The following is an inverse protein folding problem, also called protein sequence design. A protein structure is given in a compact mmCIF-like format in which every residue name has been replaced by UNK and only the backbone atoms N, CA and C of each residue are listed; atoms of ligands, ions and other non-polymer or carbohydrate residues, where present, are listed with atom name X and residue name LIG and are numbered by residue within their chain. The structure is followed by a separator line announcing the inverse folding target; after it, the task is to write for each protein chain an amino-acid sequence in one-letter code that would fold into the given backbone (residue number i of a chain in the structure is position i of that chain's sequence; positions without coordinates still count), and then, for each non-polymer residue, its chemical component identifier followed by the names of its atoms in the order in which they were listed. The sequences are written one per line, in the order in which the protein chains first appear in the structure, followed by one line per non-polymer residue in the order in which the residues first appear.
data_IF_378058992771
#
_entry.id   IF_378058992771
#
_cell.length_a   1.000
_cell.length_b   1.000
_cell.length_c   1.000
_cell.angle_alpha   90.00
_cell.angle_beta   90.00
_cell.angle_gamma   90.00
#
_symmetry.space_group_name_H-M   'P 1'
#
loop_
_entity.id
_entity.type
_entity.pdbx_description
1 polymer ?
#
# COMPACT_ATOMS: atom_id res chain seq x y z
N UNK A 1 -21.62 26.85 -52.55
CA UNK A 1 -20.97 26.38 -51.63
C UNK A 1 -20.21 28.10 -51.81
N UNK A 2 -19.96 28.60 -50.91
CA UNK A 2 -19.32 29.79 -50.88
C UNK A 2 -17.45 29.64 -50.01
N UNK A 3 -17.25 30.34 -50.46
CA UNK A 3 -15.90 30.16 -49.80
C UNK A 3 -15.88 30.67 -48.10
N UNK A 4 -16.84 31.21 -47.64
CA UNK A 4 -17.30 31.58 -46.36
C UNK A 4 -17.67 30.24 -45.69
N UNK A 5 -18.56 29.26 -46.31
CA UNK A 5 -19.24 28.71 -45.90
C UNK A 5 -17.96 27.12 -45.97
N UNK A 6 -17.07 27.11 -46.53
CA UNK A 6 -15.61 26.26 -46.33
C UNK A 6 -14.96 26.64 -45.12
N UNK A 7 -14.59 27.81 -45.11
CA UNK A 7 -13.96 28.37 -43.58
C UNK A 7 -14.41 28.21 -42.20
N UNK A 8 -16.01 28.44 -42.52
CA UNK A 8 -16.14 28.59 -41.38
C UNK A 8 -16.61 26.67 -40.98
N UNK A 9 -16.97 26.12 -41.71
CA UNK A 9 -16.80 24.47 -41.91
C UNK A 9 -15.69 23.89 -41.06
N UNK A 10 -14.76 24.44 -41.73
CA UNK A 10 -13.29 24.09 -40.80
C UNK A 10 -13.07 24.76 -39.69
N UNK A 11 -13.65 26.37 -39.32
CA UNK A 11 -13.53 26.85 -37.95
C UNK A 11 -14.45 25.34 -36.70
N UNK A 12 -15.44 25.11 -37.23
CA UNK A 12 -16.75 24.31 -36.59
C UNK A 12 -15.85 23.09 -36.19
N UNK A 13 -15.30 21.96 -37.78
CA UNK A 13 -14.80 21.11 -37.21
C UNK A 13 -13.12 21.11 -36.24
N UNK A 14 -12.42 22.12 -36.32
CA UNK A 14 -10.84 22.54 -35.33
C UNK A 14 -11.64 22.80 -33.94
N UNK A 15 -12.96 23.67 -34.14
CA UNK A 15 -13.47 23.63 -32.54
C UNK A 15 -13.92 22.50 -31.77
N UNK A 16 -14.60 21.12 -32.29
CA UNK A 16 -15.28 19.93 -31.94
C UNK A 16 -13.90 19.05 -31.68
N UNK A 17 -12.77 19.33 -32.66
CA UNK A 17 -11.37 18.82 -32.07
C UNK A 17 -10.90 19.06 -30.98
N UNK A 18 -10.56 20.11 -30.85
CA UNK A 18 -10.30 20.85 -29.87
C UNK A 18 -11.31 20.60 -28.26
N UNK A 19 -12.59 20.64 -28.55
CA UNK A 19 -13.33 20.31 -27.81
C UNK A 19 -13.58 18.47 -27.16
N UNK A 20 -13.00 17.55 -28.12
CA UNK A 20 -12.71 16.33 -27.67
C UNK A 20 -11.04 15.94 -27.36
N UNK A 21 -10.45 16.68 -27.91
CA UNK A 21 -8.53 17.05 -27.08
C UNK A 21 -9.17 17.16 -25.41
N UNK A 22 -10.29 18.37 -25.30
CA UNK A 22 -10.07 18.99 -23.90
C UNK A 22 -10.96 18.13 -22.71
N UNK A 23 -11.53 17.45 -23.43
CA UNK A 23 -12.22 16.24 -22.49
C UNK A 23 -11.38 14.72 -22.07
N UNK A 24 -10.30 14.47 -23.41
CA UNK A 24 -9.86 13.45 -23.33
C UNK A 24 -8.62 13.70 -21.84
N UNK A 25 -8.32 15.02 -22.19
CA UNK A 25 -7.06 15.85 -21.02
C UNK A 25 -7.26 15.72 -19.57
N UNK A 26 -8.90 16.45 -19.00
CA UNK A 26 -9.92 16.67 -18.19
C UNK A 26 -9.37 15.00 -17.60
N UNK A 27 -9.70 13.74 -18.66
CA UNK A 27 -10.14 12.56 -17.96
C UNK A 27 -9.01 12.18 -17.63
N UNK A 28 -7.64 12.80 -18.43
CA UNK A 28 -6.16 11.85 -17.83
C UNK A 28 -6.01 12.39 -16.41
N UNK A 29 -6.08 14.26 -16.54
CA UNK A 29 -5.81 14.44 -15.80
C UNK A 29 -6.39 14.49 -14.39
N UNK A 30 -7.88 14.00 -14.17
CA UNK A 30 -8.56 13.44 -12.75
C UNK A 30 -7.90 12.14 -12.20
N UNK A 31 -7.62 11.14 -13.75
CA UNK A 31 -6.89 9.66 -13.24
C UNK A 31 -5.12 9.86 -12.71
N UNK A 32 -4.11 11.00 -13.06
CA UNK A 32 -3.25 11.24 -12.27
C UNK A 32 -3.37 11.56 -10.72
N UNK A 33 -4.53 12.50 -10.74
CA UNK A 33 -4.68 13.15 -9.38
C UNK A 33 -4.95 11.94 -8.75
N UNK A 34 -5.68 11.27 -9.03
CA UNK A 34 -6.52 9.67 -8.36
C UNK A 34 -5.14 9.20 -8.28
N UNK A 35 -4.48 8.88 -9.12
CA UNK A 35 -2.95 8.39 -8.70
C UNK A 35 -2.34 8.54 -7.58
N UNK A 36 -1.93 9.83 -7.67
CA UNK A 36 -1.07 10.67 -7.04
C UNK A 36 -1.29 10.47 -5.42
N UNK A 37 -2.50 10.60 -5.51
CA UNK A 37 -3.19 10.99 -4.01
C UNK A 37 -3.35 9.56 -3.47
N UNK A 38 -3.63 8.66 -4.32
CA UNK A 38 -2.88 7.05 -3.76
C UNK A 38 -1.89 6.97 -3.71
N UNK A 39 -0.68 7.53 -4.23
CA UNK A 39 0.34 7.34 -3.83
C UNK A 39 1.30 7.99 -2.66
N UNK A 40 0.44 9.13 -2.28
CA UNK A 40 0.78 9.69 -1.32
C UNK A 40 0.31 8.79 0.16
N UNK A 41 -0.91 8.11 -0.26
CA UNK A 41 -1.31 7.62 1.20
C UNK A 41 -0.32 5.91 1.47
N UNK A 42 -0.03 5.54 -0.04
CA UNK A 42 1.01 4.46 -0.22
C UNK A 42 2.41 5.02 0.72
N UNK A 43 3.03 6.00 0.89
CA UNK A 43 4.14 6.64 0.79
C UNK A 43 3.96 7.30 2.03
N UNK A 44 2.78 7.69 2.77
CA UNK A 44 2.50 7.97 4.31
C UNK A 44 2.48 7.15 5.03
N UNK A 45 1.81 5.63 5.29
CA UNK A 45 1.86 4.50 5.38
C UNK A 45 3.57 3.86 5.93
N UNK A 46 3.90 4.01 4.53
CA UNK A 46 5.52 3.25 4.92
C UNK A 46 6.31 4.51 5.16
N UNK A 47 6.21 5.90 5.57
CA UNK A 47 7.12 6.43 6.36
C UNK A 47 6.54 6.30 8.26
N UNK A 48 5.42 6.35 8.09
CA UNK A 48 4.98 6.37 9.52
C UNK A 48 5.31 4.93 10.21
N UNK A 49 5.44 3.73 9.22
CA UNK A 49 5.72 2.14 9.79
C UNK A 49 7.45 2.47 9.75
N UNK A 50 7.97 3.18 9.66
CA UNK A 50 9.81 3.29 9.26
C UNK A 50 9.82 4.26 10.95
N UNK A 51 8.89 4.53 10.93
CA UNK A 51 9.23 5.82 12.54
C UNK A 51 9.28 4.61 13.39
N UNK A 52 7.93 3.61 13.14
CA UNK A 52 7.77 2.70 14.40
C UNK A 52 9.29 1.68 14.64
N UNK A 53 9.20 1.28 13.36
CA UNK A 53 10.92 0.40 13.24
C UNK A 53 11.93 0.94 13.74
N UNK A 54 12.15 2.13 14.13
CA UNK A 54 13.23 2.93 14.63
C UNK A 54 12.69 3.34 15.56
N UNK A 55 12.02 3.01 16.02
CA UNK A 55 11.52 3.44 17.61
C UNK A 55 11.60 1.96 18.47
N UNK A 56 11.87 0.96 17.38
CA UNK A 56 11.89 -0.87 18.46
C UNK A 56 12.48 -0.49 19.57
N UNK A 57 12.18 -0.81 20.51
CA UNK A 57 13.75 -1.32 22.07
C UNK A 57 14.21 -2.30 21.53
N UNK A 58 15.49 -2.67 21.77
CA UNK A 58 16.59 -3.57 21.90
C UNK A 58 16.14 -5.08 21.83
N UNK A 59 16.22 -5.89 20.63
CA UNK A 59 15.76 -7.27 21.20
C UNK A 59 14.37 -7.45 20.06
N UNK A 60 13.89 -5.63 19.97
CA UNK A 60 12.46 -5.76 19.79
C UNK A 60 12.15 -6.31 17.95
N UNK A 61 11.09 -7.15 17.80
CA UNK A 61 10.98 -6.99 16.61
C UNK A 61 9.71 -6.29 15.37
N UNK A 62 9.63 -5.84 14.62
CA UNK A 62 8.53 -5.47 13.31
C UNK A 62 8.35 -6.54 12.64
N UNK A 63 6.77 -6.43 13.05
CA UNK A 63 6.05 -8.02 12.82
C UNK A 63 5.07 -7.63 11.95
N UNK A 64 5.13 -7.98 10.17
CA UNK A 64 4.66 -7.42 8.81
C UNK A 64 3.73 -8.09 8.76
N UNK A 65 2.53 -8.29 8.97
CA UNK A 65 0.78 -9.07 8.88
C UNK A 65 0.34 -8.72 7.26
N UNK A 66 0.16 -9.65 6.43
CA UNK A 66 -0.56 -9.64 5.22
C UNK A 66 -1.69 -10.09 5.55
N UNK A 67 -2.33 -8.99 5.89
CA UNK A 67 -4.29 -8.78 6.34
C UNK A 67 -5.06 -10.03 5.53
N UNK A 68 -5.11 -9.58 4.65
CA UNK A 68 -6.28 -10.47 4.29
C UNK A 68 -6.01 -11.89 3.78
N UNK A 69 -4.55 -11.82 3.73
CA UNK A 69 -3.83 -13.69 3.69
C UNK A 69 -4.48 -14.43 4.83
N UNK A 70 -3.90 -13.33 5.95
CA UNK A 70 -4.32 -14.36 7.51
C UNK A 70 -6.11 -14.56 7.40
N UNK A 71 -7.02 -13.72 7.12
CA UNK A 71 -8.63 -14.07 6.62
C UNK A 71 -8.97 -15.24 5.95
N UNK A 72 -8.63 -14.61 4.66
CA UNK A 72 -8.79 -15.39 3.59
C UNK A 72 -8.36 -16.55 3.16
N UNK A 73 -7.09 -16.71 4.14
CA UNK A 73 -6.51 -17.81 3.72
C UNK A 73 -6.93 -19.30 3.94
N UNK A 74 -6.76 -20.22 3.53
CA UNK A 74 -7.09 -21.83 3.61
C UNK A 74 -7.05 -22.18 4.91
N UNK A 75 -6.44 -21.71 6.00
CA UNK A 75 -7.13 -22.01 7.46
C UNK A 75 -7.66 -20.66 8.58
N UNK A 76 -8.08 -20.01 8.01
CA UNK A 76 -9.03 -18.73 8.59
C UNK A 76 -8.56 -18.51 9.80
N UNK A 77 -7.19 -17.71 9.86
CA UNK A 77 -6.57 -17.47 11.67
C UNK A 77 -7.18 -16.26 12.40
N UNK A 78 -7.94 -15.59 11.37
CA UNK A 78 -9.29 -14.61 11.62
C UNK A 78 -10.08 -14.89 10.69
N UNK A 79 -11.52 -14.85 10.91
CA UNK A 79 -12.89 -14.06 10.46
C UNK A 79 -12.73 -12.95 9.70
N UNK A 80 -12.28 -12.15 10.59
CA UNK A 80 -12.25 -10.44 10.14
C UNK A 80 -11.18 -9.37 11.21
N UNK A 81 -10.94 -8.50 10.30
CA UNK A 81 -9.80 -7.73 10.88
C UNK A 81 -10.15 -7.49 12.04
N UNK A 82 -11.15 -7.56 12.72
CA UNK A 82 -11.36 -7.10 14.34
C UNK A 82 -10.89 -8.32 14.85
N UNK A 83 -11.05 -9.42 15.11
CA UNK A 83 -10.61 -10.98 15.12
C UNK A 83 -8.84 -10.67 14.79
N UNK A 84 -8.49 -10.27 13.72
CA UNK A 84 -6.78 -10.58 13.33
C UNK A 84 -6.30 -9.01 14.28
N UNK A 85 -7.20 -8.34 14.84
CA UNK A 85 -6.33 -7.13 15.55
C UNK A 85 -6.26 -7.90 16.98
N UNK A 86 -7.37 -8.27 17.27
CA UNK A 86 -7.34 -9.23 18.92
C UNK A 86 -5.60 -10.35 18.79
N UNK A 87 -6.10 -11.15 17.56
CA UNK A 87 -4.77 -11.81 17.51
C UNK A 87 -3.53 -11.19 17.58
N UNK A 88 -3.48 -9.90 17.03
CA UNK A 88 -1.89 -9.41 17.54
C UNK A 88 -1.73 -9.06 18.40
N UNK A 89 -3.13 -8.57 19.15
CA UNK A 89 -2.94 -7.76 20.44
C UNK A 89 -2.70 -8.96 21.88
N UNK A 90 -2.94 -9.93 21.28
CA UNK A 90 -2.27 -10.95 22.45
C UNK A 90 -1.06 -11.42 21.97
N UNK A 91 -0.77 -11.53 20.70
CA UNK A 91 1.16 -11.93 20.06
C UNK A 91 1.98 -11.19 20.99
N UNK A 92 1.22 -9.33 20.90
CA UNK A 92 2.15 -8.44 21.76
C UNK A 92 1.91 -8.89 23.15
N UNK A 93 0.83 -8.88 23.95
CA UNK A 93 0.88 -9.20 25.00
C UNK A 93 2.22 -10.69 25.64
N UNK A 94 2.32 -11.23 24.67
CA UNK A 94 3.65 -12.43 24.84
C UNK A 94 4.64 -12.23 24.36
N UNK A 95 5.06 -10.80 23.53
CA UNK A 95 6.41 -10.85 22.71
C UNK A 95 6.27 -8.81 23.18
N UNK A 96 6.72 -8.84 24.64
CA UNK A 96 6.09 -6.75 24.58
C UNK A 96 7.38 -6.00 24.36
N UNK A 97 8.35 -6.60 23.69
CA UNK A 97 9.64 -5.71 22.75
C UNK A 97 8.97 -5.80 21.46
N UNK A 98 8.18 -6.18 20.75
CA UNK A 98 7.82 -6.13 19.60
C UNK A 98 6.74 -4.99 18.92
N UNK A 99 6.57 -4.90 17.68
CA UNK A 99 5.49 -4.10 16.95
C UNK A 99 4.81 -4.61 15.78
N UNK A 100 3.48 -4.83 15.61
CA UNK A 100 2.85 -5.49 14.56
C UNK A 100 2.31 -4.31 13.74
N UNK A 101 2.39 -4.32 12.83
CA UNK A 101 1.83 -3.65 11.57
C UNK A 101 0.97 -4.70 10.48
N UNK A 102 -0.26 -4.41 10.60
CA UNK A 102 -1.31 -5.01 9.98
C UNK A 102 -1.59 -4.34 8.40
N UNK A 103 -1.10 -5.08 7.14
CA UNK A 103 -1.37 -4.43 5.79
C UNK A 103 -2.74 -4.75 5.31
N UNK A 104 -3.54 -4.19 4.60
CA UNK A 104 -5.19 -4.60 4.23
C UNK A 104 -4.69 -4.13 3.06
N UNK A 105 -5.29 -4.98 1.83
CA UNK A 105 -5.66 -4.70 0.57
C UNK A 105 -6.85 -3.59 0.33
N UNK A 106 -6.84 -3.14 0.03
CA UNK A 106 -8.75 -2.24 -0.34
C UNK A 106 -9.01 -1.03 0.56
N UNK A 107 -10.33 -0.92 0.25
CA UNK A 107 -11.14 0.74 1.21
C UNK A 107 -10.65 0.71 3.09
N UNK A 108 -10.26 1.92 3.46
CA UNK A 108 -10.23 2.57 5.27
C UNK A 108 -10.84 1.64 5.65
N UNK A 109 -11.07 0.75 6.92
CA UNK A 109 -12.00 0.48 7.81
C UNK A 109 -11.51 1.42 8.78
N UNK A 110 -12.69 1.29 9.94
CA UNK A 110 -12.91 2.24 11.14
C UNK A 110 -11.77 1.45 12.12
N UNK A 111 -10.83 0.33 12.15
CA UNK A 111 -10.33 -0.06 12.92
C UNK A 111 -8.89 0.40 13.53
N UNK A 112 -9.30 1.14 14.22
CA UNK A 112 -8.27 2.33 15.07
C UNK A 112 -6.57 1.56 15.59
N UNK A 113 -5.60 1.97 15.46
CA UNK A 113 -4.43 1.87 15.76
C UNK A 113 -4.42 1.61 17.33
N UNK A 114 -3.59 0.99 17.54
CA UNK A 114 -3.07 0.89 19.13
C UNK A 114 -0.91 1.15 19.49
N UNK A 115 -0.72 1.28 20.88
CA UNK A 115 0.98 2.01 20.64
C UNK A 115 1.68 1.07 20.15
N UNK A 116 1.60 0.04 19.86
CA UNK A 116 2.15 -1.22 19.35
C UNK A 116 1.67 -1.80 18.00
N UNK A 117 0.69 -1.70 17.93
CA UNK A 117 -0.42 -2.08 16.57
C UNK A 117 -0.60 -1.05 15.59
N UNK A 118 -0.15 -1.36 14.50
CA UNK A 118 -0.40 -0.48 13.61
C UNK A 118 -1.43 -1.17 12.37
N UNK A 119 -1.99 -0.50 11.82
CA UNK A 119 -3.66 -0.82 11.04
C UNK A 119 -3.28 -0.54 9.56
N UNK A 120 -2.63 -0.59 8.14
CA UNK A 120 -3.18 0.31 7.31
C UNK A 120 -3.63 -0.09 6.17
N UNK A 121 -4.42 0.81 5.44
CA UNK A 121 -4.84 0.17 4.21
C UNK A 121 -4.39 0.83 2.99
N UNK A 122 -4.55 -0.55 1.98
CA UNK A 122 -3.98 -0.10 0.58
C UNK A 122 -4.94 0.45 -0.67
N UNK A 123 -4.75 0.98 -0.91
CA UNK A 123 -5.69 0.98 -2.36
C UNK A 123 -6.09 -0.41 -3.04
N UNK A 124 -5.54 -1.15 -3.25
CA UNK A 124 -6.04 -2.45 -3.56
C UNK A 124 -5.65 -3.06 -4.93
N UNK A 125 -5.45 -1.94 -5.43
CA UNK A 125 -5.25 -2.31 -6.90
C UNK A 125 -3.96 -1.81 -7.57
N UNK A 126 -3.77 -2.78 -8.63
CA UNK A 126 -2.18 -2.73 -9.30
C UNK A 126 -1.33 -2.46 -8.68
N UNK A 127 -0.02 -1.56 -8.55
CA UNK A 127 1.31 -0.75 -8.17
C UNK A 127 0.76 -0.66 -6.29
N UNK A 128 0.10 -0.22 -6.15
CA UNK A 128 -0.63 0.07 -4.64
C UNK A 128 -1.29 -1.10 -3.39
N UNK A 129 -0.76 -2.70 -4.01
CA UNK A 129 -1.50 -3.77 -3.07
C UNK A 129 -0.30 -3.60 -2.56
N UNK A 130 -1.19 -4.66 -1.13
CA UNK A 130 -0.29 -4.92 -0.15
C UNK A 130 1.09 -5.73 0.05
N UNK A 131 1.26 -6.50 -0.80
CA UNK A 131 1.94 -7.27 -1.19
C UNK A 131 3.22 -6.46 -1.84
N UNK A 132 3.19 -4.94 -2.58
CA UNK A 132 4.20 -4.18 -2.97
C UNK A 132 4.38 -3.01 -1.84
N UNK A 133 3.56 -2.90 -1.03
CA UNK A 133 3.94 -1.79 0.00
C UNK A 133 5.21 -2.28 0.76
N UNK A 134 4.61 -3.76 1.56
CA UNK A 134 5.69 -4.93 1.89
C UNK A 134 6.68 -4.64 1.62
N UNK A 135 6.52 -4.92 0.29
CA UNK A 135 8.36 -5.23 -0.70
C UNK A 135 9.02 -3.54 -0.63
N UNK A 136 8.39 -2.74 -1.19
CA UNK A 136 9.04 -1.97 -0.85
C UNK A 136 9.48 -1.26 0.21
N UNK A 137 8.76 -1.49 1.46
CA UNK A 137 8.97 -1.18 2.71
C UNK A 137 10.47 -1.75 3.15
N UNK A 138 10.29 -3.04 3.19
CA UNK A 138 11.53 -4.32 3.32
C UNK A 138 12.64 -3.58 2.59
N UNK A 139 12.91 -3.16 1.18
CA UNK A 139 13.70 -2.66 0.31
C UNK A 139 13.99 -1.63 1.03
N UNK A 140 13.26 -0.46 1.66
CA UNK A 140 13.92 0.61 2.07
C UNK A 140 14.53 0.15 3.32
N UNK A 141 14.11 -0.57 4.52
CA UNK A 141 14.78 -1.35 5.45
C UNK A 141 15.82 -1.52 5.68
N UNK A 142 15.87 -2.83 4.50
CA UNK A 142 16.91 -3.09 4.06
C UNK A 142 18.43 -2.03 3.73
N UNK A 143 17.82 -1.23 2.64
CA UNK A 143 19.11 -0.08 2.55
C UNK A 143 19.20 1.02 3.98
N UNK A 144 18.77 0.54 4.79
CA UNK A 144 18.82 1.39 6.03
C UNK A 144 19.43 0.16 6.82
N UNK A 145 19.87 -0.65 6.60
CA UNK A 145 20.47 -1.69 7.40
C UNK A 145 19.80 -2.12 8.65
N UNK A 146 17.97 -2.18 8.61
CA UNK A 146 17.53 -2.49 9.93
C UNK A 146 16.91 -4.02 9.65
N UNK A 147 16.59 -4.38 8.40
CA UNK A 147 16.08 -5.72 7.83
C UNK A 147 16.40 -6.88 8.86
N UNK A 148 16.82 -6.84 9.68
CA UNK A 148 17.86 -8.35 10.58
C UNK A 148 16.19 -8.21 11.26
N UNK A 149 15.57 -6.87 11.81
CA UNK A 149 14.67 -7.17 12.67
C UNK A 149 13.25 -7.08 12.24
N UNK A 150 12.93 -6.99 10.92
CA UNK A 150 11.56 -7.16 10.00
C UNK A 150 11.49 -9.09 9.77
N UNK A 151 10.07 -9.18 10.59
CA UNK A 151 9.06 -10.73 9.99
C UNK A 151 8.22 -10.00 9.59
N UNK A 152 8.64 -10.49 8.20
CA UNK A 152 7.05 -10.65 7.40
C UNK A 152 6.01 -12.06 7.82
N UNK A 153 4.91 -11.84 8.07
CA UNK A 153 3.96 -13.10 8.45
C UNK A 153 2.62 -12.57 6.78
N UNK A 154 3.26 -13.70 6.24
CA UNK A 154 2.15 -14.14 5.06
C UNK A 154 2.48 -15.78 4.30
N UNK A 155 0.68 -15.86 4.11
CA UNK A 155 1.11 -17.21 3.05
C UNK A 155 1.28 -16.96 1.86
N UNK A 156 1.19 -15.81 1.01
CA UNK A 156 1.31 -16.19 -0.36
C UNK A 156 3.18 -15.95 -0.30
N UNK A 157 3.47 -16.94 -0.92
CA UNK A 157 4.18 -17.73 -1.78
C UNK A 157 5.21 -17.14 -2.64
N UNK A 158 4.75 -16.28 -3.40
CA UNK A 158 5.27 -14.99 -4.14
C UNK A 158 5.91 -14.02 -3.16
N UNK A 159 5.35 -13.36 -2.63
CA UNK A 159 5.55 -12.16 -1.62
C UNK A 159 6.80 -12.95 -0.59
N UNK A 160 7.02 -14.08 0.26
CA UNK A 160 7.69 -14.61 0.87
C UNK A 160 8.78 -14.60 0.23
N UNK A 161 8.96 -15.56 -1.41
CA UNK A 161 10.31 -15.31 -1.80
C UNK A 161 10.83 -13.91 -1.91
N UNK A 162 9.96 -12.92 -2.54
CA UNK A 162 10.72 -11.54 -2.68
C UNK A 162 10.91 -10.74 -1.29
N UNK A 163 10.89 -11.39 -0.15
CA UNK A 163 11.14 -10.79 0.76
C UNK A 163 11.79 -11.53 1.18
N UNK A 164 12.24 -12.58 1.01
CA UNK A 164 13.73 -13.53 1.30
C UNK A 164 14.81 -12.88 0.67
N UNK A 165 14.05 -12.76 -0.71
CA UNK A 165 15.25 -11.93 -1.41
C UNK A 165 15.81 -10.37 -0.99
N UNK A 166 15.15 -9.80 -0.67
CA UNK A 166 15.09 -8.65 0.06
C UNK A 166 16.11 -8.57 0.86
N UNK A 167 15.77 -9.23 1.67
CA UNK A 167 16.37 -9.67 3.26
C UNK A 167 17.83 -10.33 3.21
N UNK A 168 17.90 -11.09 1.69
CA UNK A 168 19.31 -11.32 1.44
C UNK A 168 20.68 -10.30 0.67
N UNK A 169 19.83 -9.22 0.38
CA UNK A 169 20.83 -8.11 -0.07
C UNK A 169 21.65 -7.62 0.77
N UNK A 170 21.60 -7.23 1.83
CA UNK A 170 22.06 -7.08 3.19
C UNK A 170 22.61 -7.99 4.08
N UNK A 171 22.81 -8.86 3.72
CA UNK A 171 23.64 -9.41 4.21
C UNK A 171 25.85 -9.10 4.40
#
# INVERSE_FOLDING_TARGET
MTAQDVILGARVQHVRELKAQIETLKAANDRLRRENEEWKGHFGAALIAASDLRSLPPGGRFVIVDGWNFILGANRMAQDPVQLRIHAERYLAENPLDFVWIVFDGPHESVKDAVRLRISYTGGTGSQRADRLICDFVRMAAYCGDVSRIVVKTRDKILLREVARLQSLCK
#
